data_IF_824199470305
#
_entry.id   IF_824199470305
#
_cell.length_a   1.000
_cell.length_b   1.000
_cell.length_c   1.000
_cell.angle_alpha   90.00
_cell.angle_beta   90.00
_cell.angle_gamma   90.00
#
_symmetry.space_group_name_H-M   'P 1'
#
loop_
_entity.id
_entity.type
_entity.pdbx_description
1 polymer ?
#
# COMPACT_ATOMS: atom_id res chain seq x y z
N UNK A 1 5.23 14.34 7.61
CA UNK A 1 4.88 12.90 8.13
C UNK A 1 4.80 11.99 6.61
N UNK A 2 5.87 10.85 6.73
CA UNK A 2 5.81 9.92 5.50
C UNK A 2 4.50 9.37 5.82
N UNK A 3 3.86 9.65 5.09
CA UNK A 3 2.62 8.68 4.30
C UNK A 3 2.96 6.88 4.63
N UNK A 4 2.32 6.20 5.52
CA UNK A 4 3.13 5.23 5.56
C UNK A 4 1.78 4.28 5.54
N UNK A 5 0.80 4.81 4.85
CA UNK A 5 -0.04 3.90 4.39
C UNK A 5 -0.01 3.19 3.28
N UNK A 6 -0.27 2.11 3.38
CA UNK A 6 -0.20 1.08 2.28
C UNK A 6 -1.50 -0.04 2.07
N UNK A 7 -1.77 -1.02 0.70
CA UNK A 7 -3.08 -1.81 0.58
C UNK A 7 -2.59 -2.80 2.14
N UNK A 8 -4.12 -2.82 2.20
CA UNK A 8 -3.98 -4.24 3.03
C UNK A 8 -3.78 -5.64 2.08
N UNK A 9 -4.11 -5.93 1.11
CA UNK A 9 -4.44 -6.91 0.33
C UNK A 9 -3.37 -6.42 -1.37
N UNK A 10 -3.76 -7.79 -2.13
CA UNK A 10 -2.91 -7.17 -3.59
C UNK A 10 -3.38 -5.82 -3.99
N UNK A 11 -2.32 -5.34 -4.61
CA UNK A 11 -3.06 -3.86 -5.14
C UNK A 11 -3.75 -4.19 -6.67
N UNK A 12 -4.77 -3.53 -6.95
CA UNK A 12 -5.15 -4.28 -8.71
C UNK A 12 -4.11 -3.47 -9.39
N UNK A 13 -3.18 -3.99 -9.54
CA UNK A 13 -1.95 -4.22 -10.54
C UNK A 13 -2.64 -4.09 -11.77
N UNK A 14 -3.83 -4.80 -12.21
CA UNK A 14 -4.06 -4.82 -13.90
C UNK A 14 -4.80 -3.43 -14.01
N UNK A 15 -5.12 -3.17 -13.24
CA UNK A 15 -6.01 -1.71 -13.90
C UNK A 15 -4.35 -0.67 -13.24
N UNK A 16 -3.89 -0.36 -13.00
CA UNK A 16 -2.64 0.64 -13.26
C UNK A 16 -2.45 0.48 -14.74
N UNK A 17 -1.80 -1.11 -14.87
CA UNK A 17 -0.97 -1.49 -16.52
C UNK A 17 -2.35 -0.95 -17.23
N UNK A 18 -3.32 -1.09 -17.04
CA UNK A 18 -4.52 -0.89 -18.21
C UNK A 18 -4.69 0.49 -18.19
N UNK A 19 -4.22 1.60 -17.36
CA UNK A 19 -4.11 2.94 -17.22
C UNK A 19 -2.78 3.86 -18.18
N UNK A 20 -2.34 2.50 -18.00
CA UNK A 20 -0.40 2.69 -18.37
C UNK A 20 -0.71 2.54 -20.39
N UNK A 21 -1.42 1.56 -20.60
CA UNK A 21 -1.21 1.17 -21.81
C UNK A 21 -2.69 2.26 -22.45
N UNK A 22 -3.75 2.76 -22.22
CA UNK A 22 -4.74 3.32 -22.08
C UNK A 22 -4.00 5.15 -22.57
N UNK A 23 -3.21 5.34 -21.81
CA UNK A 23 -2.62 7.03 -21.68
C UNK A 23 -1.49 6.90 -22.52
N UNK A 24 -0.97 5.66 -22.77
CA UNK A 24 -0.17 5.47 -24.32
C UNK A 24 -0.44 5.44 -25.26
N UNK A 25 -1.51 5.16 -25.54
CA UNK A 25 -2.27 4.97 -26.72
C UNK A 25 -3.13 6.11 -26.65
N UNK A 26 -3.44 7.00 -26.16
CA UNK A 26 -4.00 8.12 -26.41
C UNK A 26 -2.82 9.46 -26.64
N UNK A 27 -1.62 9.03 -25.70
CA UNK A 27 -0.37 10.23 -25.97
C UNK A 27 -0.01 9.76 -27.50
N UNK A 28 0.07 8.71 -27.66
CA UNK A 28 1.08 8.05 -29.00
C UNK A 28 -0.18 9.17 -30.30
N UNK A 29 -1.90 8.64 -29.84
CA UNK A 29 -2.36 9.43 -30.96
C UNK A 29 -2.58 11.05 -31.12
N UNK A 30 -2.58 11.59 -30.04
CA UNK A 30 -2.16 13.15 -29.73
C UNK A 30 -0.72 12.98 -30.10
N UNK A 31 0.60 12.92 -29.85
CA UNK A 31 1.73 13.09 -30.58
C UNK A 31 1.90 12.76 -31.96
N UNK A 32 0.77 11.78 -32.85
CA UNK A 32 1.20 11.54 -34.10
C UNK A 32 0.32 12.67 -35.23
N UNK A 33 -0.52 13.55 -34.17
CA UNK A 33 -1.01 14.43 -35.07
C UNK A 33 -0.31 15.73 -35.40
N UNK A 34 0.82 15.67 -34.42
CA UNK A 34 2.01 17.02 -34.34
C UNK A 34 2.93 16.91 -35.03
N UNK A 35 3.00 16.16 -36.07
CA UNK A 35 3.64 15.71 -37.34
C UNK A 35 5.62 15.38 -36.27
N UNK A 36 5.19 14.65 -35.05
CA UNK A 36 6.85 14.60 -34.70
C UNK A 36 7.27 13.03 -35.40
N UNK A 37 8.71 12.57 -35.48
CA UNK A 37 9.38 11.93 -35.97
C UNK A 37 8.71 10.45 -35.44
N UNK A 38 8.19 9.36 -36.01
CA UNK A 38 7.78 8.41 -35.59
C UNK A 38 8.13 7.29 -34.46
N UNK A 39 9.39 7.49 -33.94
CA UNK A 39 10.48 6.69 -33.20
C UNK A 39 10.21 7.62 -32.18
N UNK A 40 10.34 8.76 -32.25
CA UNK A 40 10.50 9.87 -30.70
C UNK A 40 9.08 9.77 -29.93
N UNK A 41 7.95 10.00 -31.28
CA UNK A 41 6.47 10.18 -30.99
C UNK A 41 6.01 8.87 -29.97
N UNK A 42 7.10 6.91 -30.01
CA UNK A 42 6.73 5.75 -29.86
C UNK A 42 6.88 5.76 -28.04
N UNK A 43 8.67 6.27 -27.93
CA UNK A 43 9.17 6.59 -27.07
C UNK A 43 8.52 7.06 -25.96
N UNK A 44 8.26 8.77 -26.09
CA UNK A 44 7.43 9.39 -25.51
C UNK A 44 6.23 8.93 -25.05
N UNK A 45 5.23 7.66 -26.09
CA UNK A 45 4.26 7.43 -25.54
C UNK A 45 4.55 6.70 -24.23
N UNK A 46 4.93 5.53 -25.03
CA UNK A 46 5.78 4.61 -23.42
C UNK A 46 5.80 5.13 -22.50
N UNK A 47 6.95 5.93 -22.68
CA UNK A 47 7.09 7.12 -21.25
C UNK A 47 5.91 7.39 -20.21
N UNK A 48 5.33 8.06 -21.04
CA UNK A 48 4.00 8.68 -20.55
C UNK A 48 3.12 7.76 -19.73
N UNK A 49 3.04 6.98 -20.62
CA UNK A 49 2.08 5.54 -20.36
C UNK A 49 2.50 4.80 -19.04
N UNK A 50 4.18 4.48 -19.01
CA UNK A 50 4.49 4.08 -18.08
C UNK A 50 4.94 5.23 -16.31
N UNK A 51 5.23 6.40 -16.86
CA UNK A 51 4.92 7.15 -16.19
C UNK A 51 3.43 7.28 -14.69
N UNK A 52 2.86 7.45 -15.95
CA UNK A 52 0.79 7.66 -15.56
C UNK A 52 0.79 6.68 -14.47
N UNK A 53 1.07 5.14 -15.36
CA UNK A 53 0.85 3.80 -14.40
C UNK A 53 1.35 3.87 -13.30
N UNK A 54 2.67 4.36 -13.09
CA UNK A 54 3.11 4.03 -11.80
C UNK A 54 2.51 5.51 -10.57
N UNK A 55 2.51 6.12 -11.08
CA UNK A 55 2.03 7.58 -10.62
C UNK A 55 0.51 6.85 -10.03
N UNK A 56 -0.45 6.25 -10.76
CA UNK A 56 -1.98 5.79 -10.41
C UNK A 56 -2.08 4.97 -9.17
N UNK A 57 -0.49 4.30 -8.41
CA UNK A 57 -1.09 3.73 -7.37
C UNK A 57 -0.64 4.29 -6.26
N UNK A 58 0.36 5.70 -6.15
CA UNK A 58 -0.10 6.74 -5.37
C UNK A 58 -1.25 6.97 -5.11
N UNK A 59 -1.85 8.01 -6.80
CA UNK A 59 -2.96 8.74 -7.01
C UNK A 59 -3.86 7.53 -6.16
N UNK A 60 -4.26 6.65 -6.31
CA UNK A 60 -5.39 5.62 -6.36
C UNK A 60 -5.52 5.55 -4.72
N UNK A 61 -4.02 5.48 -3.86
CA UNK A 61 -3.86 5.83 -2.49
C UNK A 61 -4.83 7.41 -1.63
N UNK A 62 -4.22 8.09 -2.44
CA UNK A 62 -4.60 9.52 -2.21
C UNK A 62 -5.74 9.69 -2.09
N UNK A 63 -6.36 9.42 -3.18
CA UNK A 63 -7.81 9.42 -3.59
C UNK A 63 -8.72 8.70 -2.52
N UNK A 64 -8.51 7.50 -2.19
CA UNK A 64 -9.07 6.63 -0.88
C UNK A 64 -9.03 7.56 0.14
N UNK A 65 -7.63 8.00 0.96
CA UNK A 65 -8.22 8.40 1.64
C UNK A 65 -8.76 10.26 1.68
N UNK A 66 -9.24 11.22 0.37
CA UNK A 66 -9.88 12.26 0.09
C UNK A 66 -11.06 11.68 0.01
N UNK A 67 -11.05 10.17 0.06
CA UNK A 67 -12.79 9.90 0.31
C UNK A 67 -13.32 9.12 1.14
N UNK A 68 -12.68 8.70 2.01
CA UNK A 68 -12.87 8.43 3.39
C UNK A 68 -13.37 9.20 4.48
N UNK A 69 -14.77 8.62 4.55
CA UNK A 69 -15.50 9.50 5.51
C UNK A 69 -15.62 9.43 6.63
N UNK A 70 -15.44 8.37 7.31
CA UNK A 70 -14.59 7.64 8.45
C UNK A 70 -14.02 7.63 9.56
N UNK A 71 -12.39 8.26 8.57
CA UNK A 71 -11.64 7.78 8.93
C UNK A 71 -10.71 6.59 9.15
N UNK A 72 -9.20 6.66 9.85
CA UNK A 72 -8.70 5.70 10.47
C UNK A 72 -9.41 5.30 11.64
N UNK A 73 -9.97 3.73 11.70
CA UNK A 73 -10.49 2.99 12.56
C UNK A 73 -9.76 1.78 12.97
N UNK A 74 -9.65 1.54 14.81
CA UNK A 74 -8.74 0.56 15.04
C UNK A 74 -9.81 -1.00 15.21
N UNK A 75 -9.10 -1.75 14.40
CA UNK A 75 -9.39 -2.91 14.65
C UNK A 75 -8.22 -3.93 14.98
N UNK A 76 -9.00 -4.93 16.25
CA UNK A 76 -8.27 -6.33 16.62
C UNK A 76 -7.99 -7.39 15.60
N UNK A 77 -6.99 -7.41 15.46
CA UNK A 77 -6.40 -9.09 14.63
C UNK A 77 -5.64 -10.03 15.85
N UNK A 78 -5.75 -11.01 15.58
CA UNK A 78 -5.14 -12.32 16.25
C UNK A 78 -4.31 -13.03 14.97
N UNK A 79 -2.85 -12.68 15.70
CA UNK A 79 -1.87 -13.33 14.47
C UNK A 79 -1.54 -14.98 14.39
N UNK A 80 -1.66 -15.62 13.28
CA UNK A 80 -1.69 -16.99 13.22
C UNK A 80 -0.36 -17.52 13.28
N UNK A 81 -0.60 -18.93 12.79
CA UNK A 81 1.03 -19.48 12.74
C UNK A 81 1.71 -19.20 11.73
N UNK A 82 1.30 -18.38 10.78
CA UNK A 82 2.19 -18.00 9.64
C UNK A 82 2.86 -16.61 8.98
N UNK A 83 2.20 -16.17 10.47
CA UNK A 83 1.86 -14.57 10.69
C UNK A 83 1.10 -13.92 9.94
N UNK A 84 0.29 -14.14 10.10
CA UNK A 84 -0.62 -13.94 9.03
C UNK A 84 -1.81 -13.29 9.89
N UNK A 85 -2.45 -12.14 9.60
CA UNK A 85 -3.60 -11.43 11.09
C UNK A 85 -4.49 -11.49 10.35
N UNK A 86 -5.32 -12.30 11.26
CA UNK A 86 -7.10 -12.79 10.90
C UNK A 86 -7.86 -11.20 11.72
N UNK A 87 -8.90 -10.62 11.41
CA UNK A 87 -10.21 -10.20 12.22
C UNK A 87 -10.76 -10.79 12.98
N UNK A 88 -10.99 -10.06 13.92
CA UNK A 88 -12.34 -10.58 14.45
C UNK A 88 -13.48 -10.62 14.01
N UNK A 89 -13.14 -9.67 13.04
CA UNK A 89 -14.53 -9.18 12.03
C UNK A 89 -14.49 -9.99 10.43
N UNK A 90 -15.60 -10.39 10.17
CA UNK A 90 -15.70 -11.18 9.22
C UNK A 90 -15.68 -10.20 7.57
N UNK A 91 -15.70 -8.56 7.60
CA UNK A 91 -15.73 -7.56 6.64
C UNK A 91 -14.24 -7.03 6.33
N UNK A 92 -13.72 -7.43 7.22
CA UNK A 92 -11.93 -6.80 7.29
C UNK A 92 -11.07 -8.19 6.42
N UNK A 93 -10.23 -7.55 5.73
CA UNK A 93 -8.77 -8.28 5.30
C UNK A 93 -8.23 -9.00 6.18
N UNK A 94 -7.81 -10.01 5.73
CA UNK A 94 -6.34 -10.80 6.13
C UNK A 94 -5.39 -9.73 5.99
N UNK A 95 -4.77 -9.34 6.85
CA UNK A 95 -3.30 -8.60 6.92
C UNK A 95 -2.09 -9.31 6.52
N UNK A 96 -1.39 -9.38 5.95
CA UNK A 96 0.42 -10.08 5.76
C UNK A 96 1.19 -8.95 5.81
N UNK A 97 2.18 -9.81 6.27
CA UNK A 97 3.10 -8.03 6.78
C UNK A 97 4.56 -9.07 6.10
N UNK A 98 4.99 -9.39 4.96
CA UNK A 98 6.20 -10.37 4.48
C UNK A 98 7.49 -9.56 4.95
N UNK A 99 7.70 -8.77 4.58
CA UNK A 99 9.03 -7.64 5.02
C UNK A 99 9.12 -7.67 6.94
N UNK A 100 8.25 -7.68 7.77
CA UNK A 100 7.94 -7.82 8.49
C UNK A 100 8.19 -9.04 9.69
N UNK A 101 7.88 -9.97 8.81
CA UNK A 101 7.71 -11.22 9.62
C UNK A 101 8.73 -11.79 10.37
N UNK A 102 10.20 -11.08 10.40
CA UNK A 102 10.88 -11.53 11.39
C UNK A 102 10.62 -10.92 12.82
N UNK A 103 9.82 -9.77 12.87
CA UNK A 103 9.44 -8.82 13.71
C UNK A 103 7.97 -9.71 14.02
N UNK A 104 7.55 -10.33 13.69
CA UNK A 104 6.30 -10.94 14.23
C UNK A 104 6.77 -12.31 14.55
N UNK A 105 7.48 -12.84 14.33
CA UNK A 105 8.10 -14.27 14.64
C UNK A 105 8.10 -14.39 16.24
N UNK A 106 8.59 -13.29 16.95
CA UNK A 106 8.57 -12.80 18.22
C UNK A 106 7.13 -13.22 19.01
N UNK A 107 6.44 -12.90 19.06
CA UNK A 107 5.31 -13.20 19.11
C UNK A 107 4.90 -13.67 18.96
N UNK A 108 3.99 -14.92 20.47
CA UNK A 108 3.52 -16.05 20.49
C UNK A 108 2.56 -15.93 19.51
N UNK A 109 1.72 -17.05 19.09
CA UNK A 109 0.37 -17.48 18.25
C UNK A 109 -0.74 -17.42 18.88
N UNK A 110 -1.42 -16.72 18.31
CA UNK A 110 -2.56 -15.98 19.01
C UNK A 110 -2.48 -14.71 19.44
N UNK A 111 -1.29 -14.08 19.21
CA UNK A 111 -0.87 -12.68 19.96
C UNK A 111 -2.02 -11.67 19.51
N UNK A 112 -2.32 -10.72 19.78
CA UNK A 112 -3.77 -9.64 19.17
C UNK A 112 -2.56 -8.81 19.14
N UNK A 113 -3.43 -8.04 18.22
CA UNK A 113 -2.82 -6.49 17.71
C UNK A 113 -3.88 -5.38 17.26
N UNK A 114 -3.87 -4.26 17.59
CA UNK A 114 -4.90 -3.77 17.07
C UNK A 114 -4.40 -2.75 15.69
N UNK A 115 -4.65 -2.80 14.43
CA UNK A 115 -3.84 -2.48 13.52
C UNK A 115 -5.04 -1.02 12.60
N UNK A 116 -4.53 -0.09 12.96
CA UNK A 116 -5.29 1.23 12.14
C UNK A 116 -5.71 0.97 10.48
N UNK A 117 -7.06 0.95 10.38
CA UNK A 117 -7.39 0.96 8.70
C UNK A 117 -8.37 1.73 8.79
N UNK A 118 -8.44 2.18 7.15
CA UNK A 118 -9.55 3.20 6.86
C UNK A 118 -10.19 2.72 5.08
N UNK A 119 -10.84 2.89 4.96
CA UNK A 119 -11.83 2.18 3.59
C UNK A 119 -12.26 3.33 2.94
N UNK A 120 -11.73 4.06 1.77
CA UNK A 120 -12.28 4.77 1.42
C UNK A 120 -13.43 5.13 0.26
N UNK A 121 -13.58 5.72 -0.56
CA UNK A 121 -14.71 5.29 -2.03
C UNK A 121 -14.47 4.43 -3.26
N UNK A 122 -13.06 3.89 -3.28
CA UNK A 122 -12.46 3.12 -3.92
C UNK A 122 -12.53 1.92 -3.24
N UNK A 123 -13.37 1.21 -2.12
CA UNK A 123 -14.00 0.19 -1.99
C UNK A 123 -12.68 -0.61 -0.93
N UNK A 124 -11.36 -0.57 -1.13
CA UNK A 124 -10.21 -1.47 -0.64
C UNK A 124 -9.89 -0.50 0.54
N UNK A 125 -9.29 -0.92 1.77
CA UNK A 125 -8.60 -1.31 2.72
C UNK A 125 -7.34 -0.57 3.09
N UNK A 126 -6.99 0.61 3.20
CA UNK A 126 -5.38 0.87 4.00
C UNK A 126 -4.91 1.07 5.22
N UNK A 127 -4.07 0.03 5.55
CA UNK A 127 -3.26 0.44 6.33
C UNK A 127 -2.34 1.00 7.19
N UNK A 128 -2.42 1.67 7.96
CA UNK A 128 -1.47 2.35 8.56
C UNK A 128 0.10 2.16 9.16
N UNK A 129 0.97 1.87 8.67
CA UNK A 129 1.66 1.31 9.49
C UNK A 129 2.84 2.06 10.34
N UNK A 130 2.41 3.37 10.43
CA UNK A 130 3.44 3.97 11.46
C UNK A 130 3.36 3.62 13.02
N UNK A 131 2.33 3.21 13.48
CA UNK A 131 2.12 2.54 14.94
C UNK A 131 2.79 1.45 14.81
N UNK A 132 2.90 0.58 13.50
CA UNK A 132 3.61 -1.11 13.49
C UNK A 132 5.86 -0.68 13.24
N UNK A 133 5.73 0.19 12.97
CA UNK A 133 7.02 0.98 12.85
C UNK A 133 7.32 1.70 14.30
N UNK A 134 6.50 2.61 14.72
CA UNK A 134 7.12 2.99 15.95
C UNK A 134 6.98 2.07 17.14
N UNK A 135 6.12 0.98 17.29
CA UNK A 135 6.45 -0.34 17.85
C UNK A 135 7.72 -0.93 17.79
N UNK A 136 8.13 -0.83 16.67
CA UNK A 136 9.38 -1.94 16.12
C UNK A 136 10.56 -1.23 16.81
N UNK A 137 10.62 -0.07 16.83
CA UNK A 137 11.35 0.63 17.32
C UNK A 137 11.64 0.87 18.24
N UNK A 138 10.37 0.90 19.12
CA UNK A 138 10.36 1.23 20.94
C UNK A 138 11.09 -0.74 21.32
N UNK A 139 10.96 -1.90 20.60
CA UNK A 139 10.87 -3.06 21.03
C UNK A 139 12.20 -3.25 21.00
N UNK A 140 13.01 -2.67 19.58
CA UNK A 140 14.33 -2.86 19.42
C UNK A 140 15.21 -1.62 20.12
N UNK A 141 15.20 -0.65 20.49
CA UNK A 141 15.87 0.12 21.45
C UNK A 141 15.74 0.30 22.46
N UNK A 142 14.79 -0.23 22.86
CA UNK A 142 14.35 -0.11 24.64
C UNK A 142 15.12 -1.48 24.85
N UNK A 143 15.78 -2.59 24.29
CA UNK A 143 16.21 -3.25 24.80
C UNK A 143 17.98 -3.14 24.47
N UNK A 144 18.51 -2.28 23.86
CA UNK A 144 19.62 -1.57 24.25
C UNK A 144 20.08 -1.14 25.12
N UNK A 145 18.91 -0.30 26.21
CA UNK A 145 19.43 0.21 27.36
C UNK A 145 19.54 -0.71 28.50
N UNK A 146 18.86 -1.17 28.49
CA UNK A 146 18.80 -2.92 29.58
C UNK A 146 20.15 -3.70 29.81
N UNK A 147 20.84 -3.62 28.90
CA UNK A 147 22.21 -5.31 29.16
C UNK A 147 23.45 -3.65 29.36
N UNK A 148 23.65 -3.16 30.49
CA UNK A 148 24.68 -2.60 30.88
C UNK A 148 24.42 -3.00 32.36
N UNK A 149 24.63 -4.44 32.71
CA UNK A 149 24.88 -4.83 34.13
C UNK A 149 26.05 -6.11 33.95
#
# INVERSE_FOLDING_TARGET
MVHTEVYTGRPFYESFIFIAVVTGALSYLWLKKSHAPRKETMVLAVLLGAVVGFAAYPGALRLNQLTDQQGLQSYDYQMQADYSFIPDRKDLPVLTFPRERNMWSRYPKGYRYAFRLRKGGLGFYQVDLAPVYEKFQQDWYGKKTGSSK
#
